data_IF_251813462777
#
_entry.id   IF_251813462777
#
_cell.length_a   1.000
_cell.length_b   1.000
_cell.length_c   1.000
_cell.angle_alpha   90.00
_cell.angle_beta   90.00
_cell.angle_gamma   90.00
#
_symmetry.space_group_name_H-M   'P 1'
#
loop_
_entity.id
_entity.type
_entity.pdbx_description
1 polymer ?
#
# COMPACT_ATOMS: atom_id res chain seq x y z
N UNK A 1 70.35 -17.84 -35.05
CA UNK A 1 69.32 -17.65 -33.71
C UNK A 1 68.39 -16.99 -34.42
N UNK A 2 66.92 -16.99 -34.92
CA UNK A 2 66.33 -15.91 -34.92
C UNK A 2 65.73 -15.57 -34.10
N UNK A 3 65.54 -14.23 -33.29
CA UNK A 3 63.89 -13.44 -32.20
C UNK A 3 63.08 -13.48 -32.98
N UNK A 4 61.94 -14.22 -32.85
CA UNK A 4 60.77 -13.23 -32.71
C UNK A 4 60.19 -12.19 -32.38
N UNK A 5 60.21 -11.03 -33.26
CA UNK A 5 59.39 -9.69 -32.49
C UNK A 5 57.75 -10.24 -33.04
N UNK A 6 57.37 -10.10 -31.35
CA UNK A 6 55.53 -10.02 -31.37
C UNK A 6 55.20 -8.74 -31.57
N UNK A 7 54.31 -8.52 -32.56
CA UNK A 7 53.71 -7.43 -33.01
C UNK A 7 52.63 -7.54 -31.50
N UNK A 8 52.63 -6.25 -31.19
CA UNK A 8 52.18 -5.66 -29.78
C UNK A 8 50.61 -5.33 -30.19
N UNK A 9 49.49 -6.16 -29.92
CA UNK A 9 47.88 -5.61 -30.25
C UNK A 9 48.03 -3.90 -30.07
N UNK A 10 48.24 -3.60 -30.67
CA UNK A 10 46.90 -2.06 -30.83
C UNK A 10 45.85 -2.53 -30.54
N UNK A 11 44.91 -2.81 -28.88
CA UNK A 11 43.51 -2.74 -28.87
C UNK A 11 42.87 -1.26 -29.83
N UNK A 12 42.24 -1.07 -30.52
CA UNK A 12 41.76 0.05 -31.31
C UNK A 12 40.69 0.39 -29.85
N UNK A 13 40.91 1.48 -29.43
CA UNK A 13 39.75 1.98 -28.23
C UNK A 13 38.46 2.18 -29.37
N UNK A 14 37.66 1.46 -28.93
CA UNK A 14 36.24 1.60 -29.62
C UNK A 14 35.65 3.12 -29.03
N UNK A 15 35.23 3.83 -29.81
CA UNK A 15 35.21 5.29 -29.31
C UNK A 15 33.80 4.88 -29.09
N UNK A 16 33.83 5.27 -27.43
CA UNK A 16 32.67 5.16 -26.79
C UNK A 16 32.28 6.57 -26.90
N UNK A 17 31.03 6.51 -27.68
CA UNK A 17 29.76 7.76 -27.98
C UNK A 17 29.96 8.00 -26.97
N UNK A 18 30.56 9.38 -26.59
CA UNK A 18 30.03 9.65 -25.60
C UNK A 18 28.36 10.24 -25.37
N UNK A 19 27.93 10.05 -23.64
CA UNK A 19 26.55 9.96 -23.44
C UNK A 19 25.68 11.13 -24.26
N UNK A 20 24.91 11.34 -25.00
CA UNK A 20 24.49 12.06 -25.64
C UNK A 20 24.20 13.60 -24.58
N UNK A 21 24.61 14.63 -24.73
CA UNK A 21 24.79 15.37 -23.91
C UNK A 21 23.34 15.99 -23.84
N UNK A 22 23.08 15.86 -22.18
CA UNK A 22 21.51 15.65 -21.65
C UNK A 22 21.53 17.42 -21.41
N UNK A 23 22.35 18.30 -21.74
CA UNK A 23 22.25 19.89 -21.37
C UNK A 23 21.35 20.20 -22.02
N UNK A 24 20.51 20.21 -23.21
CA UNK A 24 19.81 20.91 -23.80
C UNK A 24 18.59 20.76 -23.20
N UNK A 25 17.87 21.33 -22.46
CA UNK A 25 16.27 21.78 -22.10
C UNK A 25 15.18 22.03 -23.12
N UNK A 26 15.32 21.02 -24.31
CA UNK A 26 14.00 21.02 -25.43
C UNK A 26 13.11 21.04 -24.50
N UNK A 27 12.06 21.44 -25.61
CA UNK A 27 10.37 21.22 -24.71
C UNK A 27 9.76 20.11 -24.86
N UNK A 28 10.86 19.04 -24.96
CA UNK A 28 9.97 17.66 -24.85
C UNK A 28 10.88 16.90 -23.54
N UNK A 29 12.10 17.41 -23.16
CA UNK A 29 12.63 17.16 -21.81
C UNK A 29 11.76 17.98 -20.77
N UNK A 30 11.42 18.79 -21.15
CA UNK A 30 10.41 20.05 -20.18
C UNK A 30 9.12 19.04 -19.35
N UNK A 31 8.64 18.77 -20.92
CA UNK A 31 7.48 17.83 -20.84
C UNK A 31 7.27 16.45 -20.19
N UNK A 32 8.69 15.83 -19.81
CA UNK A 32 9.32 14.50 -19.49
C UNK A 32 8.78 14.68 -18.23
N UNK A 33 9.97 15.48 -17.39
CA UNK A 33 9.87 16.13 -16.56
C UNK A 33 8.79 16.55 -15.58
N UNK A 34 7.84 16.75 -16.27
CA UNK A 34 6.08 17.27 -15.79
C UNK A 34 5.64 15.78 -15.94
N UNK A 35 6.06 14.95 -16.37
CA UNK A 35 4.96 13.53 -16.54
C UNK A 35 6.05 12.42 -15.37
N UNK A 36 7.48 12.94 -15.09
CA UNK A 36 8.11 11.95 -14.16
C UNK A 36 7.60 12.37 -12.71
N UNK A 37 7.66 13.66 -13.07
CA UNK A 37 7.05 14.48 -11.73
C UNK A 37 5.78 13.88 -11.31
N UNK A 38 5.06 14.39 -11.97
CA UNK A 38 3.03 13.43 -11.74
C UNK A 38 3.25 12.04 -11.19
N UNK A 39 4.36 11.48 -12.03
CA UNK A 39 4.08 10.25 -11.65
C UNK A 39 4.63 9.38 -10.58
N UNK A 40 5.74 10.55 -10.15
CA UNK A 40 6.39 10.31 -8.73
C UNK A 40 5.40 10.57 -7.22
N UNK A 41 4.75 11.50 -7.79
CA UNK A 41 3.58 11.96 -6.92
C UNK A 41 2.69 10.91 -6.70
N UNK A 42 2.20 10.55 -7.91
CA UNK A 42 1.35 9.24 -7.36
C UNK A 42 1.20 7.91 -7.11
N UNK A 43 2.77 7.62 -7.30
CA UNK A 43 3.66 6.31 -7.02
C UNK A 43 3.55 6.42 -5.34
N UNK A 44 4.04 7.71 -4.79
CA UNK A 44 4.23 8.16 -3.44
C UNK A 44 3.06 8.14 -2.49
N UNK A 45 1.94 8.67 -3.31
CA UNK A 45 0.37 8.30 -3.12
C UNK A 45 0.39 6.84 -2.73
N UNK A 46 0.10 5.75 -3.68
CA UNK A 46 -0.17 4.85 -3.70
C UNK A 46 0.58 3.83 -2.46
N UNK A 47 1.92 4.13 -2.90
CA UNK A 47 2.54 3.42 -1.17
C UNK A 47 2.03 3.88 -0.03
N UNK A 48 1.76 5.20 0.46
CA UNK A 48 1.17 5.65 1.62
C UNK A 48 -0.09 4.87 1.99
N UNK A 49 -0.95 4.61 1.03
CA UNK A 49 -2.38 4.09 0.86
C UNK A 49 -2.26 2.44 1.12
N UNK A 50 -1.28 1.88 0.26
CA UNK A 50 -0.44 0.59 0.29
C UNK A 50 -0.45 0.14 1.95
N UNK A 51 0.69 1.07 2.71
CA UNK A 51 0.91 0.60 3.46
C UNK A 51 -0.09 0.95 5.01
N UNK A 52 -0.87 1.88 4.93
CA UNK A 52 -1.99 2.17 5.74
C UNK A 52 -3.16 0.84 5.69
N UNK A 53 -3.67 0.58 4.05
CA UNK A 53 -4.31 -0.34 4.08
C UNK A 53 -3.66 -1.94 4.11
N UNK A 54 -2.61 -2.01 4.57
CA UNK A 54 -1.79 -3.10 5.25
C UNK A 54 -1.75 -2.72 6.86
N UNK A 55 -1.74 -2.20 7.53
CA UNK A 55 -2.18 -1.91 9.15
C UNK A 55 -3.48 -1.74 9.23
N UNK A 56 -4.76 -1.58 8.45
CA UNK A 56 -6.28 -2.02 8.17
C UNK A 56 -6.43 -3.56 8.25
N UNK A 57 -5.92 -4.29 7.87
CA UNK A 57 -5.74 -5.21 7.65
C UNK A 57 -5.21 -6.23 8.52
N UNK A 58 -4.44 -5.84 9.34
CA UNK A 58 -3.39 -6.60 10.78
C UNK A 58 -4.39 -6.48 11.80
N UNK A 59 -5.08 -5.17 11.96
CA UNK A 59 -5.75 -4.72 13.25
C UNK A 59 -7.15 -5.60 12.85
N UNK A 60 -7.75 -5.58 12.03
CA UNK A 60 -9.36 -5.94 11.16
C UNK A 60 -9.04 -7.84 12.01
N UNK A 61 -7.92 -8.59 11.49
CA UNK A 61 -7.58 -9.53 11.51
C UNK A 61 -7.17 -10.32 13.06
N UNK A 62 -6.59 -8.63 13.90
CA UNK A 62 -6.61 -9.29 15.11
C UNK A 62 -7.80 -9.06 16.09
N UNK A 63 -8.91 -8.63 15.77
CA UNK A 63 -10.22 -8.23 16.07
C UNK A 63 -10.75 -9.74 15.94
N UNK A 64 -10.76 -10.08 14.43
CA UNK A 64 -11.71 -11.31 14.09
C UNK A 64 -11.13 -12.56 14.73
N UNK A 65 -10.00 -12.55 15.10
CA UNK A 65 -9.08 -13.23 16.17
C UNK A 65 -9.28 -13.47 17.83
N UNK A 66 -9.93 -12.35 17.84
CA UNK A 66 -10.34 -11.95 19.48
C UNK A 66 -11.70 -12.34 19.27
N UNK A 67 -12.67 -12.10 18.48
CA UNK A 67 -14.42 -12.47 18.14
C UNK A 67 -14.31 -13.56 18.40
N UNK A 68 -13.72 -14.67 17.53
CA UNK A 68 -13.64 -16.10 17.45
C UNK A 68 -13.01 -17.01 18.81
N UNK A 69 -12.77 -16.55 19.73
CA UNK A 69 -12.80 -16.66 21.06
C UNK A 69 -13.62 -17.02 21.99
N UNK A 70 -14.93 -16.31 21.35
CA UNK A 70 -16.23 -15.89 22.12
C UNK A 70 -16.78 -17.16 22.58
N UNK A 71 -17.03 -18.13 21.78
CA UNK A 71 -17.87 -19.49 21.76
C UNK A 71 -17.45 -20.49 23.09
N UNK A 72 -16.25 -19.96 23.77
CA UNK A 72 -15.85 -20.88 25.10
C UNK A 72 -15.77 -20.08 25.76
N UNK A 73 -16.42 -18.53 26.14
CA UNK A 73 -16.00 -18.22 27.46
C UNK A 73 -17.41 -17.57 27.83
N UNK A 74 -17.09 -17.68 29.10
CA UNK A 74 -18.70 -17.11 29.97
C UNK A 74 -18.80 -15.79 29.68
N UNK A 75 -20.17 -15.30 30.05
CA UNK A 75 -21.21 -14.41 29.55
C UNK A 75 -20.54 -12.79 30.01
N UNK A 76 -19.83 -13.07 30.86
CA UNK A 76 -19.04 -11.29 31.47
C UNK A 76 -17.77 -11.51 30.71
N UNK A 77 -17.10 -12.51 30.58
CA UNK A 77 -16.04 -12.60 29.58
C UNK A 77 -16.24 -11.95 27.85
N UNK A 78 -17.47 -12.41 27.27
CA UNK A 78 -17.83 -11.92 25.87
C UNK A 78 -18.34 -10.67 26.20
N UNK A 79 -19.02 -10.30 26.81
CA UNK A 79 -19.04 -9.06 27.35
C UNK A 79 -17.94 -7.92 27.27
N UNK A 80 -16.94 -7.94 27.84
CA UNK A 80 -15.83 -7.03 27.41
C UNK A 80 -15.14 -7.66 26.20
N UNK A 81 -14.99 -8.93 25.85
CA UNK A 81 -14.37 -8.98 24.39
C UNK A 81 -14.79 -8.43 23.48
N UNK A 82 -16.57 -8.21 23.30
CA UNK A 82 -17.47 -7.12 22.28
C UNK A 82 -17.10 -6.31 22.44
N UNK A 83 -17.01 -5.18 23.71
CA UNK A 83 -16.96 -4.18 24.01
C UNK A 83 -15.63 -3.71 23.70
N UNK A 84 -14.18 -4.80 23.70
CA UNK A 84 -13.25 -4.29 23.39
C UNK A 84 -12.86 -4.30 22.03
N UNK A 85 -13.40 -5.21 20.98
CA UNK A 85 -13.82 -5.66 19.72
C UNK A 85 -14.37 -4.41 19.11
N UNK A 86 -15.42 -3.80 19.95
CA UNK A 86 -16.12 -2.24 19.71
C UNK A 86 -15.14 -1.12 19.33
N UNK A 87 -14.25 -0.65 20.14
CA UNK A 87 -13.77 0.40 20.72
C UNK A 87 -12.40 -0.01 19.39
N UNK A 88 -11.72 -1.35 19.44
CA UNK A 88 -10.86 -1.54 18.24
C UNK A 88 -11.09 -1.19 16.95
N UNK A 89 -12.31 -1.22 16.59
CA UNK A 89 -13.27 -1.21 15.52
C UNK A 89 -13.13 0.30 15.22
N UNK A 90 -13.63 0.97 16.16
CA UNK A 90 -13.99 2.54 16.23
C UNK A 90 -12.71 3.08 15.50
N UNK A 91 -11.45 2.48 16.64
CA UNK A 91 -10.28 2.88 16.56
C UNK A 91 -9.43 3.05 14.76
N UNK A 92 -9.85 1.80 14.78
CA UNK A 92 -9.37 1.65 12.93
C UNK A 92 -9.92 2.22 12.08
N UNK A 93 -11.25 3.15 11.97
CA UNK A 93 -12.16 3.91 11.49
C UNK A 93 -11.87 5.30 11.30
N UNK A 94 -10.99 5.70 12.49
CA UNK A 94 -11.03 7.19 13.06
C UNK A 94 -9.86 7.43 12.37
N UNK A 95 -8.49 6.39 12.45
CA UNK A 95 -7.64 6.48 12.33
C UNK A 95 -7.25 6.26 10.88
N UNK A 96 -7.11 4.86 10.76
CA UNK A 96 -6.86 4.05 9.18
C UNK A 96 -7.17 4.57 8.29
N UNK A 97 -8.74 4.21 8.53
CA UNK A 97 -9.55 4.67 7.63
C UNK A 97 -9.85 5.74 6.96
N UNK A 98 -9.71 7.00 7.74
CA UNK A 98 -9.98 8.39 7.77
C UNK A 98 -8.53 8.65 7.33
N UNK A 99 -7.24 8.11 7.16
CA UNK A 99 -6.26 8.85 6.81
C UNK A 99 -5.98 8.22 5.03
N UNK A 100 -6.91 6.86 4.87
CA UNK A 100 -7.14 6.52 3.38
C UNK A 100 -8.19 7.75 3.09
N UNK A 101 -9.31 8.01 3.66
CA UNK A 101 -10.14 8.86 3.02
C UNK A 101 -9.50 10.45 2.93
N UNK A 102 -8.38 10.68 3.46
CA UNK A 102 -7.71 11.94 3.46
C UNK A 102 -6.60 12.11 2.07
N UNK A 103 -5.82 10.65 2.15
CA UNK A 103 -4.80 10.78 0.72
C UNK A 103 -5.96 10.78 -0.48
N UNK A 104 -6.81 9.97 -0.54
CA UNK A 104 -7.95 10.12 -1.78
C UNK A 104 -8.53 10.99 -2.11
N UNK A 105 -8.65 12.26 -1.33
CA UNK A 105 -9.95 13.71 -1.28
C UNK A 105 -9.20 14.31 -2.81
N UNK A 106 -10.14 14.27 -3.41
CA UNK A 106 -9.72 15.48 -4.49
C UNK A 106 -9.42 14.07 -5.81
N UNK A 107 -9.28 12.66 -5.06
CA UNK A 107 -8.48 12.08 -6.51
C UNK A 107 -10.02 10.88 -7.17
N UNK A 108 -9.88 10.31 -7.87
CA UNK A 108 -10.21 9.63 -8.60
C UNK A 108 -10.34 8.14 -7.86
N UNK A 109 -11.06 7.72 -7.19
CA UNK A 109 -11.11 6.59 -6.29
C UNK A 109 -10.42 5.17 -7.21
N UNK A 110 -10.94 4.92 -8.30
CA UNK A 110 -10.86 3.91 -9.05
C UNK A 110 -9.34 3.75 -9.42
N UNK A 111 -8.09 5.06 -9.04
CA UNK A 111 -7.05 4.82 -9.70
C UNK A 111 -6.20 3.80 -8.66
N UNK A 112 -6.77 3.99 -7.27
CA UNK A 112 -5.86 3.92 -6.05
C UNK A 112 -6.60 2.27 -5.36
N UNK A 113 -8.14 1.70 -5.72
CA UNK A 113 -8.65 0.81 -5.54
C UNK A 113 -7.97 -0.57 -5.07
N UNK A 114 -6.93 -0.75 -5.71
CA UNK A 114 -5.61 -1.96 -5.40
C UNK A 114 -4.79 -1.58 -4.31
N UNK A 115 -4.69 -0.53 -3.59
CA UNK A 115 -3.77 -0.10 -2.87
C UNK A 115 -4.54 -0.48 -1.51
N UNK A 116 -6.05 -0.20 -1.58
CA UNK A 116 -6.80 -0.22 -0.22
C UNK A 116 -7.87 -1.38 -0.11
N UNK A 117 -8.01 -1.84 -1.36
CA UNK A 117 -9.56 -2.71 -1.10
C UNK A 117 -9.02 -4.17 -0.55
N UNK A 118 -7.91 -4.31 -0.17
CA UNK A 118 -7.61 -5.61 0.98
C UNK A 118 -7.93 -5.14 2.63
N UNK A 119 -8.00 -3.92 2.98
CA UNK A 119 -7.77 -3.61 4.33
C UNK A 119 -8.88 -3.10 4.47
N UNK A 120 -9.86 -2.39 3.62
CA UNK A 120 -11.13 -2.44 3.37
C UNK A 120 -12.44 -3.75 3.51
N UNK A 121 -12.00 -4.55 2.89
CA UNK A 121 -12.38 -5.58 2.54
C UNK A 121 -12.57 -6.58 4.46
N UNK A 122 -11.39 -6.31 4.89
CA UNK A 122 -10.87 -7.16 5.84
C UNK A 122 -11.66 -6.35 7.21
N UNK A 123 -11.83 -5.22 7.01
CA UNK A 123 -12.44 -4.63 8.15
C UNK A 123 -13.90 -4.57 7.91
N UNK A 124 -14.35 -4.89 6.80
CA UNK A 124 -16.08 -5.10 6.75
C UNK A 124 -16.18 -6.69 7.15
N UNK A 125 -15.28 -7.24 6.99
CA UNK A 125 -14.96 -8.75 7.60
C UNK A 125 -15.80 -8.54 9.01
N UNK A 126 -14.20 -7.96 9.65
CA UNK A 126 -14.67 -7.85 10.76
C UNK A 126 -15.75 -7.18 11.50
N UNK A 127 -16.09 -5.99 11.18
CA UNK A 127 -17.51 -5.38 11.62
C UNK A 127 -18.91 -6.04 11.36
N UNK A 128 -19.29 -6.80 10.19
CA UNK A 128 -20.10 -8.00 9.96
C UNK A 128 -19.71 -8.72 11.27
N UNK A 129 -18.71 -9.67 11.81
CA UNK A 129 -18.52 -10.36 12.41
C UNK A 129 -18.49 -10.27 14.11
N UNK A 130 -18.52 -8.82 13.94
CA UNK A 130 -18.67 -7.96 15.37
C UNK A 130 -20.45 -8.05 15.76
N UNK A 131 -20.88 -7.43 14.75
CA UNK A 131 -22.38 -7.17 14.53
C UNK A 131 -23.50 -8.67 14.73
N UNK A 132 -22.90 -9.84 13.72
CA UNK A 132 -23.23 -10.85 14.09
C UNK A 132 -23.37 -11.59 14.90
N UNK A 133 -22.27 -11.09 15.84
CA UNK A 133 -22.31 -11.72 16.88
C UNK A 133 -22.72 -10.90 18.35
N UNK A 134 -23.70 -10.04 18.03
CA UNK A 134 -24.47 -9.22 18.55
C UNK A 134 -25.95 -9.37 18.54
N UNK A 135 -26.27 -9.49 17.25
CA UNK A 135 -27.64 -9.40 17.05
C UNK A 135 -28.22 -10.70 15.74
N UNK A 136 -26.92 -11.74 15.91
CA UNK A 136 -27.50 -12.76 14.96
C UNK A 136 -27.88 -12.78 13.99
N UNK A 137 -27.92 -11.17 13.16
CA UNK A 137 -28.49 -10.67 11.76
C UNK A 137 -27.05 -10.38 10.82
N UNK A 138 -27.18 -9.80 9.66
CA UNK A 138 -26.16 -9.21 8.75
C UNK A 138 -26.26 -8.12 8.43
N UNK A 139 -25.17 -7.28 8.87
CA UNK A 139 -25.18 -5.68 8.44
C UNK A 139 -25.79 -5.32 7.27
N UNK A 140 -26.59 -4.09 7.17
CA UNK A 140 -26.98 -3.58 6.01
C UNK A 140 -25.78 -2.59 5.72
N UNK A 141 -25.84 -2.60 3.96
CA UNK A 141 -24.60 -1.08 3.44
C UNK A 141 -25.73 -0.54 3.61
#
# INVERSE_FOLDING_TARGET
MSEVRISGVEQGRRNAKEPPDTSHDTPLMTLFRGYSKALDEKNDKYERIYKTSRDVTVRSKRIIFSLQRIPGLAEDEKGNVLTSAANDLRDVEQTLLKHIAMELRDEDPHQFVNAYTSGIQEYIEALSFHFFLLTETIISH
#
